data_IF_974666820894
#
_entry.id   IF_974666820894
#
_cell.length_a   1.000
_cell.length_b   1.000
_cell.length_c   1.000
_cell.angle_alpha   90.00
_cell.angle_beta   90.00
_cell.angle_gamma   90.00
#
_symmetry.space_group_name_H-M   'P 1'
#
loop_
_entity.id
_entity.type
_entity.pdbx_description
1 polymer ?
#
# COMPACT_ATOMS: atom_id res chain seq x y z
N UNK A 1 10.92 -87.64 -27.36
CA UNK A 1 11.66 -86.97 -26.69
C UNK A 1 11.26 -86.25 -26.03
N UNK A 2 10.85 -86.06 -24.50
CA UNK A 2 9.93 -85.78 -23.56
C UNK A 2 11.27 -85.03 -22.60
N UNK A 3 12.15 -83.73 -22.44
CA UNK A 3 13.10 -83.62 -21.86
C UNK A 3 12.58 -82.78 -20.34
N UNK A 4 12.28 -83.56 -19.46
CA UNK A 4 12.02 -83.67 -18.14
C UNK A 4 13.20 -82.59 -17.19
N UNK A 5 12.78 -81.10 -17.04
CA UNK A 5 13.28 -80.21 -16.08
C UNK A 5 12.75 -80.04 -14.81
N UNK A 6 13.44 -81.01 -14.05
CA UNK A 6 13.81 -81.63 -12.37
C UNK A 6 14.10 -80.11 -12.35
N UNK A 7 12.91 -79.53 -11.52
CA UNK A 7 12.83 -77.93 -10.65
C UNK A 7 13.22 -78.36 -9.06
N UNK A 8 14.19 -78.87 -8.95
CA UNK A 8 14.98 -79.06 -7.69
C UNK A 8 16.14 -78.84 -7.73
N UNK A 9 16.69 -77.40 -7.46
CA UNK A 9 18.20 -76.95 -7.72
C UNK A 9 17.81 -75.66 -6.47
N UNK A 10 18.21 -75.90 -5.36
CA UNK A 10 18.50 -74.74 -4.82
C UNK A 10 18.99 -73.43 -5.11
N UNK A 11 18.57 -72.20 -4.94
CA UNK A 11 19.25 -70.95 -4.98
C UNK A 11 19.58 -70.49 -3.88
N UNK A 12 20.84 -69.85 -3.69
CA UNK A 12 21.06 -69.36 -2.57
C UNK A 12 20.27 -68.52 -1.77
N UNK A 13 20.24 -68.75 -0.29
CA UNK A 13 19.08 -67.66 0.32
C UNK A 13 19.47 -66.70 0.29
N UNK A 14 18.40 -65.58 -0.29
CA UNK A 14 18.86 -64.31 -0.32
C UNK A 14 18.98 -63.47 0.96
N UNK A 15 20.01 -62.73 1.09
CA UNK A 15 20.35 -61.75 1.96
C UNK A 15 19.13 -60.97 2.16
N UNK A 16 18.12 -60.05 3.45
CA UNK A 16 17.67 -59.86 3.58
C UNK A 16 17.86 -58.13 2.93
N UNK A 17 17.15 -57.36 2.39
CA UNK A 17 17.52 -55.83 2.16
C UNK A 17 17.68 -55.33 2.47
N UNK A 18 18.77 -54.54 2.68
CA UNK A 18 19.26 -54.06 3.62
C UNK A 18 18.72 -52.56 3.66
N UNK A 19 18.35 -52.12 4.77
CA UNK A 19 17.52 -50.92 5.27
C UNK A 19 18.35 -49.81 4.42
N UNK A 20 17.59 -49.06 3.75
CA UNK A 20 18.26 -47.47 3.23
C UNK A 20 18.86 -46.93 4.04
N UNK A 21 20.48 -47.00 3.89
CA UNK A 21 20.86 -45.91 4.63
C UNK A 21 20.77 -44.23 4.76
N UNK A 22 20.29 -43.61 6.22
CA UNK A 22 19.55 -43.02 6.38
C UNK A 22 20.98 -41.84 5.62
N UNK A 23 19.87 -41.17 4.90
CA UNK A 23 21.03 -39.79 4.32
C UNK A 23 20.95 -38.39 5.14
N UNK A 24 22.74 -38.85 5.44
CA UNK A 24 22.99 -37.22 6.61
C UNK A 24 23.11 -36.14 6.06
N UNK A 25 21.95 -35.18 6.17
CA UNK A 25 21.97 -34.12 5.66
C UNK A 25 22.94 -32.90 5.87
N UNK A 26 23.59 -32.95 5.52
CA UNK A 26 24.98 -32.05 5.54
C UNK A 26 24.36 -30.51 5.15
N UNK A 27 24.00 -29.74 5.92
CA UNK A 27 23.47 -28.57 5.97
C UNK A 27 24.58 -27.78 5.30
N UNK A 28 24.11 -26.64 4.13
CA UNK A 28 25.29 -26.27 3.09
C UNK A 28 25.28 -24.91 3.70
N UNK A 29 26.49 -24.19 4.11
CA UNK A 29 26.97 -22.87 4.63
C UNK A 29 26.35 -21.88 3.20
N UNK A 30 26.06 -21.09 3.59
CA UNK A 30 25.84 -20.12 3.17
C UNK A 30 26.81 -18.44 3.53
N UNK A 31 27.59 -18.65 3.25
CA UNK A 31 28.92 -17.53 3.13
C UNK A 31 28.18 -16.66 2.52
N UNK A 32 27.62 -16.30 1.57
CA UNK A 32 26.89 -15.46 0.68
C UNK A 32 26.27 -14.36 1.38
N UNK A 33 25.48 -15.23 2.55
CA UNK A 33 24.19 -14.52 2.75
C UNK A 33 25.41 -13.48 4.27
N UNK A 34 26.02 -14.03 4.87
CA UNK A 34 26.99 -13.25 5.41
C UNK A 34 28.25 -12.13 5.14
N UNK A 35 28.41 -12.67 4.35
CA UNK A 35 29.19 -11.60 3.26
C UNK A 35 28.35 -10.50 2.95
N UNK A 36 27.21 -10.47 2.17
CA UNK A 36 26.55 -9.73 1.64
C UNK A 36 25.56 -8.98 3.03
N UNK A 37 25.30 -9.53 3.93
CA UNK A 37 25.20 -9.19 5.28
C UNK A 37 25.66 -7.62 6.13
N UNK A 38 27.11 -8.52 5.85
CA UNK A 38 28.34 -7.47 6.17
C UNK A 38 28.27 -6.40 5.57
N UNK A 39 28.22 -6.51 4.19
CA UNK A 39 28.38 -5.49 3.29
C UNK A 39 27.30 -4.43 3.35
N UNK A 40 25.90 -4.87 3.43
CA UNK A 40 24.99 -3.99 4.19
C UNK A 40 25.11 -3.60 4.80
N UNK A 41 25.71 -4.11 5.98
CA UNK A 41 25.84 -2.99 7.69
C UNK A 41 26.89 -2.06 7.45
N UNK A 42 27.96 -2.34 6.93
CA UNK A 42 28.98 -1.47 6.44
C UNK A 42 28.27 -0.05 5.23
N UNK A 43 27.50 -0.82 4.54
CA UNK A 43 27.18 0.67 3.78
C UNK A 43 25.70 1.37 4.75
N UNK A 44 25.62 0.72 5.42
CA UNK A 44 24.18 1.43 6.44
C UNK A 44 25.35 2.30 7.40
N UNK A 45 26.10 1.62 8.06
CA UNK A 45 27.52 2.45 9.18
C UNK A 45 27.80 3.70 8.31
N UNK A 46 28.25 3.50 7.01
CA UNK A 46 29.14 4.41 6.21
C UNK A 46 27.94 5.63 5.70
N UNK A 47 26.61 5.53 5.72
CA UNK A 47 25.40 6.06 5.54
C UNK A 47 25.47 6.92 6.55
N UNK A 48 25.74 6.48 7.68
CA UNK A 48 25.33 6.82 9.13
C UNK A 48 26.30 7.79 9.76
N UNK A 49 27.42 7.44 9.36
CA UNK A 49 28.77 8.30 9.58
C UNK A 49 28.72 9.55 8.30
N UNK A 50 28.37 9.54 6.95
CA UNK A 50 28.05 10.88 6.65
C UNK A 50 27.20 11.46 7.12
N UNK A 51 26.04 11.24 6.76
CA UNK A 51 24.88 12.51 8.02
C UNK A 51 25.61 12.77 9.51
N UNK A 52 26.33 12.06 10.21
CA UNK A 52 26.91 12.52 11.57
C UNK A 52 27.95 13.72 11.31
N UNK A 53 29.08 13.49 10.34
CA UNK A 53 30.07 14.06 9.56
C UNK A 53 29.54 15.69 9.26
N UNK A 54 27.90 15.47 8.67
CA UNK A 54 27.21 16.46 8.06
C UNK A 54 27.11 17.82 9.12
N UNK A 55 26.56 19.05 8.80
CA UNK A 55 26.70 20.67 8.97
C UNK A 55 24.93 20.53 9.65
N UNK A 56 24.69 19.50 9.80
CA UNK A 56 23.41 19.38 10.32
C UNK A 56 23.54 19.52 11.94
N UNK A 57 22.35 20.51 12.28
CA UNK A 57 21.71 21.20 13.47
C UNK A 57 20.75 19.91 14.19
N UNK A 58 20.92 18.42 14.60
CA UNK A 58 20.44 17.46 15.07
C UNK A 58 19.45 18.09 16.29
N UNK A 59 19.79 19.17 17.51
CA UNK A 59 19.50 19.41 18.39
C UNK A 59 18.22 20.50 17.82
N UNK A 60 17.72 20.87 16.57
CA UNK A 60 16.55 21.82 16.02
C UNK A 60 15.83 20.86 15.89
N UNK A 61 15.77 19.61 15.68
CA UNK A 61 14.70 18.84 15.18
C UNK A 61 13.88 18.36 16.54
N UNK A 62 14.23 18.13 17.96
CA UNK A 62 13.40 18.42 18.74
C UNK A 62 12.36 19.29 19.30
N UNK A 63 13.07 20.38 19.33
CA UNK A 63 12.73 21.83 19.09
C UNK A 63 11.83 21.94 18.72
N UNK A 64 11.74 22.13 17.33
CA UNK A 64 10.51 22.30 16.51
C UNK A 64 9.43 20.64 16.39
N UNK A 65 9.75 19.30 16.88
CA UNK A 65 8.87 18.56 16.72
C UNK A 65 7.44 18.62 16.93
N UNK A 66 6.91 19.11 17.82
CA UNK A 66 5.83 19.36 18.60
C UNK A 66 5.35 21.12 18.30
N UNK A 67 5.74 21.38 17.72
CA UNK A 67 5.72 22.97 17.10
C UNK A 67 4.20 23.49 16.66
N UNK A 68 3.43 24.03 17.32
CA UNK A 68 2.11 24.26 16.52
C UNK A 68 2.10 24.14 15.11
N UNK A 69 3.22 24.99 14.71
CA UNK A 69 2.86 25.06 12.90
C UNK A 69 2.88 23.96 12.24
N UNK A 70 3.81 23.18 13.42
CA UNK A 70 4.06 21.25 12.63
C UNK A 70 2.83 20.74 12.76
N UNK A 71 2.51 21.12 13.83
CA UNK A 71 0.98 20.09 14.04
C UNK A 71 -0.32 20.20 13.56
N UNK A 72 -0.44 21.91 12.85
CA UNK A 72 -1.14 22.41 11.96
C UNK A 72 -1.05 21.79 10.48
N UNK A 73 0.18 21.97 10.11
CA UNK A 73 0.72 21.67 8.74
C UNK A 73 0.41 19.73 8.72
N UNK A 74 0.65 19.06 10.05
CA UNK A 74 0.10 17.61 9.58
C UNK A 74 -1.42 17.56 10.22
N UNK A 75 -2.18 18.17 10.55
CA UNK A 75 -3.74 18.18 10.47
C UNK A 75 -3.92 18.47 9.67
N UNK A 76 -3.49 19.43 8.65
CA UNK A 76 -3.66 19.50 7.07
C UNK A 76 -3.44 18.39 6.19
N UNK A 77 -2.57 17.94 6.54
CA UNK A 77 -1.70 17.08 5.75
C UNK A 77 -3.00 15.66 5.76
N UNK A 78 -3.58 15.44 7.16
CA UNK A 78 -4.48 14.35 7.28
C UNK A 78 -5.75 14.67 6.63
N UNK A 79 -5.80 15.76 6.35
CA UNK A 79 -7.26 16.27 6.21
C UNK A 79 -7.68 15.99 4.67
N UNK A 80 -6.58 17.19 3.92
CA UNK A 80 -6.58 16.49 2.34
C UNK A 80 -6.39 15.04 2.30
N UNK A 81 -5.44 13.90 2.89
CA UNK A 81 -5.98 12.62 2.75
C UNK A 81 -7.14 12.43 2.68
N UNK A 82 -7.69 12.60 4.00
CA UNK A 82 -9.12 11.87 4.73
C UNK A 82 -9.98 12.45 3.03
N UNK A 83 -10.14 13.36 2.73
CA UNK A 83 -10.98 13.90 1.76
C UNK A 83 -10.73 13.75 0.43
N UNK A 84 -9.51 14.08 -0.02
CA UNK A 84 -9.21 12.94 -1.22
C UNK A 84 -9.38 11.49 -0.91
N UNK A 85 -9.16 11.25 -0.55
CA UNK A 85 -9.46 9.37 -0.26
C UNK A 85 -10.95 9.43 -0.37
N UNK A 86 -11.81 10.32 0.20
CA UNK A 86 -13.23 10.25 -0.21
C UNK A 86 -13.70 10.43 -1.70
N UNK A 87 -13.45 11.35 -2.37
CA UNK A 87 -13.69 12.26 -3.50
C UNK A 87 -12.71 10.61 -4.19
N UNK A 88 -11.83 10.01 -4.16
CA UNK A 88 -11.68 9.03 -4.90
C UNK A 88 -12.33 7.82 -4.80
N UNK A 89 -12.29 7.29 -3.64
CA UNK A 89 -13.35 6.09 -3.67
C UNK A 89 -14.65 6.68 -4.17
N UNK A 90 -15.23 7.38 -4.11
CA UNK A 90 -17.13 7.82 -4.42
C UNK A 90 -16.47 7.78 -6.10
N UNK A 91 -15.64 8.35 -6.02
CA UNK A 91 -15.45 9.20 -7.65
C UNK A 91 -14.71 7.63 -8.85
N UNK A 92 -13.90 6.87 -7.77
CA UNK A 92 -13.92 5.20 -8.44
C UNK A 92 -14.66 4.22 -8.40
N UNK A 93 -15.74 4.44 -7.67
CA UNK A 93 -16.97 2.97 -7.32
C UNK A 93 -17.73 3.95 -8.70
N UNK A 94 -18.31 5.05 -9.12
CA UNK A 94 -18.76 5.17 -10.03
C UNK A 94 -18.15 4.79 -11.39
N UNK A 95 -17.02 5.32 -11.27
CA UNK A 95 -15.48 5.26 -12.80
C UNK A 95 -16.04 3.88 -13.07
N UNK A 96 -15.78 2.90 -12.20
CA UNK A 96 -15.75 1.40 -12.20
C UNK A 96 -17.47 0.95 -12.53
N UNK A 97 -18.19 1.41 -12.22
CA UNK A 97 -19.70 1.07 -12.62
C UNK A 97 -19.47 1.58 -14.18
N UNK A 98 -19.22 2.59 -14.03
CA UNK A 98 -19.28 2.98 -15.83
C UNK A 98 -18.89 2.58 -16.83
N UNK A 99 -17.35 2.15 -16.36
CA UNK A 99 -16.56 0.91 -17.02
C UNK A 99 -16.94 -0.18 -17.35
N UNK A 100 -17.67 -1.06 -16.25
CA UNK A 100 -18.77 -2.23 -16.25
C UNK A 100 -20.05 -2.04 -17.38
N UNK A 101 -20.50 -0.75 -17.42
CA UNK A 101 -21.66 -0.68 -18.28
C UNK A 101 -21.73 -1.27 -19.91
N UNK A 102 -22.76 -1.95 -20.03
CA UNK A 102 -22.71 -2.33 -21.25
C UNK A 102 -23.34 -0.74 -22.50
N UNK A 103 -23.30 0.22 -22.09
CA UNK A 103 -23.56 1.46 -22.53
C UNK A 103 -22.27 1.72 -22.83
N UNK A 104 -21.96 1.93 -24.72
CA UNK A 104 -20.67 2.56 -25.39
C UNK A 104 -20.03 3.64 -24.79
N UNK A 105 -21.00 4.79 -24.53
CA UNK A 105 -20.58 6.14 -24.34
C UNK A 105 -20.45 5.93 -22.98
N UNK A 106 -21.34 5.27 -22.02
CA UNK A 106 -20.54 5.46 -20.76
C UNK A 106 -19.21 4.51 -20.06
N UNK A 107 -19.21 3.70 -20.87
CA UNK A 107 -17.60 3.07 -20.87
C UNK A 107 -16.99 3.68 -21.52
N UNK A 108 -16.83 4.56 -22.72
CA UNK A 108 -15.84 5.14 -22.74
C UNK A 108 -15.33 6.42 -22.15
N UNK A 109 -16.46 7.33 -21.99
CA UNK A 109 -15.63 8.82 -20.52
C UNK A 109 -15.26 7.93 -19.84
N UNK A 110 -15.73 7.19 -18.87
CA UNK A 110 -15.02 6.50 -17.98
C UNK A 110 -13.49 6.01 -18.50
N UNK A 111 -13.49 4.94 -19.35
CA UNK A 111 -12.17 4.94 -19.85
C UNK A 111 -11.31 5.88 -20.46
N UNK A 112 -11.67 7.06 -21.22
CA UNK A 112 -10.84 8.28 -21.11
C UNK A 112 -10.37 8.95 -19.72
N UNK A 113 -11.54 9.19 -18.68
CA UNK A 113 -11.01 10.03 -18.06
C UNK A 113 -9.83 8.46 -17.24
N UNK A 114 -10.04 7.69 -17.07
CA UNK A 114 -8.95 7.03 -16.21
C UNK A 114 -8.08 6.56 -16.95
N UNK A 115 -7.68 6.79 -18.12
CA UNK A 115 -6.53 6.74 -19.10
C UNK A 115 -5.71 8.26 -19.29
N UNK A 116 -6.57 9.21 -18.73
CA UNK A 116 -5.86 10.49 -18.80
C UNK A 116 -5.39 10.77 -17.37
N UNK A 117 -6.03 10.59 -16.39
CA UNK A 117 -5.61 10.86 -15.05
C UNK A 117 -4.63 10.07 -14.57
N UNK A 118 -4.80 8.43 -15.09
CA UNK A 118 -3.20 7.47 -14.58
C UNK A 118 -2.10 7.70 -15.61
N UNK A 119 -2.11 7.88 -17.06
CA UNK A 119 -1.25 8.63 -17.97
C UNK A 119 -0.79 10.20 -17.77
N UNK A 120 -1.39 10.65 -16.71
CA UNK A 120 -0.71 12.27 -16.54
C UNK A 120 0.19 12.36 -14.96
N UNK A 121 1.46 12.73 -14.89
CA UNK A 121 1.91 12.88 -13.41
C UNK A 121 0.73 13.68 -12.68
N UNK A 122 0.40 13.25 -11.66
CA UNK A 122 -0.44 13.69 -10.35
C UNK A 122 0.61 15.73 -10.21
N UNK A 123 1.60 15.67 -10.03
CA UNK A 123 2.33 16.40 -10.43
C UNK A 123 2.35 17.83 -11.24
N UNK A 124 2.11 17.26 -12.37
CA UNK A 124 1.88 18.19 -13.68
C UNK A 124 0.07 18.34 -13.58
N UNK A 125 -0.26 17.33 -13.08
CA UNK A 125 -2.20 17.73 -12.99
C UNK A 125 -2.29 18.87 -11.87
N UNK A 126 -1.71 18.55 -10.66
CA UNK A 126 -1.76 19.93 -9.51
C UNK A 126 -1.12 21.64 -10.43
N UNK A 127 0.02 21.50 -10.90
CA UNK A 127 0.77 22.71 -11.29
C UNK A 127 0.05 23.41 -12.38
N UNK A 128 -0.78 22.59 -13.44
CA UNK A 128 -1.34 22.93 -14.51
C UNK A 128 -2.50 23.66 -14.03
N UNK A 129 -3.74 22.83 -13.21
CA UNK A 129 -5.05 23.09 -12.25
C UNK A 129 -4.48 24.26 -11.10
N UNK A 130 -3.50 24.68 -10.79
CA UNK A 130 -3.33 25.99 -10.39
C UNK A 130 -2.90 27.16 -11.13
N UNK A 131 -2.36 26.74 -11.99
CA UNK A 131 -1.83 27.83 -12.75
C UNK A 131 -2.63 28.19 -14.45
N UNK A 132 -4.08 27.71 -14.57
CA UNK A 132 -5.01 27.95 -15.44
C UNK A 132 -5.09 28.96 -15.58
N UNK A 133 -5.51 30.15 -14.50
CA UNK A 133 -5.96 31.20 -14.59
C UNK A 133 -4.52 32.33 -14.94
N UNK A 134 -3.50 31.99 -16.06
CA UNK A 134 -3.13 32.17 -17.03
C UNK A 134 -3.30 32.08 -18.33
N UNK A 135 -4.27 31.71 -18.64
CA UNK A 135 -4.55 31.06 -19.58
C UNK A 135 -6.75 31.28 -19.46
N UNK A 136 -6.54 31.38 -18.27
CA UNK A 136 -8.71 31.94 -18.15
C UNK A 136 -8.76 32.69 -16.72
N UNK A 137 -8.79 33.88 -17.01
CA UNK A 137 -8.41 35.17 -16.28
C UNK A 137 -10.02 34.82 -15.13
N UNK A 138 -11.20 34.24 -15.56
CA UNK A 138 -12.49 34.07 -15.18
C UNK A 138 -13.07 32.84 -15.58
N UNK A 139 -13.48 31.91 -14.43
CA UNK A 139 -14.43 30.78 -14.62
C UNK A 139 -15.64 31.60 -14.79
N UNK A 140 -16.37 31.36 -16.00
CA UNK A 140 -17.67 31.77 -16.72
C UNK A 140 -18.84 30.67 -16.88
N UNK A 141 -19.37 30.29 -15.58
CA UNK A 141 -20.24 28.95 -16.27
C UNK A 141 -21.84 29.73 -16.03
N UNK A 142 -21.88 31.04 -17.22
CA UNK A 142 -22.55 31.36 -17.76
C UNK A 142 -23.64 32.59 -17.11
N UNK A 143 -24.39 32.45 -16.65
CA UNK A 143 -25.45 33.34 -15.92
C UNK A 143 -26.05 32.19 -13.85
N UNK A 144 -24.70 31.67 -13.98
CA UNK A 144 -25.20 30.90 -12.92
C UNK A 144 -24.04 31.09 -11.72
N UNK A 145 -22.94 31.77 -12.52
CA UNK A 145 -21.22 31.39 -11.40
C UNK A 145 -20.59 32.64 -12.55
N UNK A 146 -19.79 33.10 -11.85
CA UNK A 146 -18.31 34.30 -12.60
C UNK A 146 -17.72 34.71 -11.59
N UNK A 147 -16.49 34.00 -11.69
CA UNK A 147 -15.46 34.43 -10.55
C UNK A 147 -13.98 34.33 -11.40
N UNK A 148 -13.01 35.32 -10.38
CA UNK A 148 -11.72 35.46 -11.13
C UNK A 148 -11.17 33.89 -10.92
N UNK A 149 -10.22 33.05 -11.69
CA UNK A 149 -9.76 31.82 -11.64
C UNK A 149 -8.95 31.67 -10.32
N UNK A 150 -8.30 32.66 -10.08
CA UNK A 150 -7.19 32.80 -9.06
C UNK A 150 -7.90 32.54 -7.72
N UNK A 151 -9.18 33.27 -7.57
CA UNK A 151 -9.88 33.09 -6.17
C UNK A 151 -10.60 31.99 -6.22
N UNK A 152 -11.33 31.42 -7.46
CA UNK A 152 -11.75 30.00 -7.28
C UNK A 152 -11.02 28.94 -6.81
N UNK A 153 -10.33 28.70 -7.94
CA UNK A 153 -9.04 27.42 -7.50
C UNK A 153 -7.72 28.08 -6.93
N UNK A 154 -8.27 28.20 -5.21
CA UNK A 154 -7.57 28.00 -4.16
C UNK A 154 -6.13 27.32 -4.06
N UNK A 155 -5.45 27.21 -2.96
CA UNK A 155 -4.36 25.93 -2.91
C UNK A 155 -5.00 24.99 -2.13
N UNK A 156 -6.27 24.78 -1.68
CA UNK A 156 -6.89 23.89 -1.15
C UNK A 156 -7.90 23.40 -2.20
N UNK A 157 -8.48 24.22 -2.92
CA UNK A 157 -9.11 23.44 -3.74
C UNK A 157 -8.49 22.68 -4.55
N UNK A 158 -7.62 23.43 -5.45
CA UNK A 158 -6.49 22.80 -6.03
C UNK A 158 -5.95 21.17 -5.94
N UNK A 159 -5.17 21.46 -4.44
CA UNK A 159 -4.88 20.16 -3.66
C UNK A 159 -6.21 18.81 -3.49
N UNK A 160 -7.09 19.39 -3.58
CA UNK A 160 -8.19 18.42 -2.96
C UNK A 160 -9.07 17.89 -4.51
N UNK A 161 -8.75 18.78 -5.55
CA UNK A 161 -9.23 18.27 -6.77
C UNK A 161 -8.51 17.26 -7.23
N UNK A 162 -6.87 18.07 -7.55
CA UNK A 162 -6.06 17.39 -8.11
C UNK A 162 -5.34 15.76 -7.88
N UNK A 163 -5.67 15.46 -6.37
CA UNK A 163 -5.42 14.49 -5.36
C UNK A 163 -6.23 13.49 -5.70
N UNK A 164 -7.88 14.30 -5.49
CA UNK A 164 -8.93 13.74 -5.22
C UNK A 164 -9.34 12.60 -6.37
N UNK A 165 -9.62 13.32 -7.81
CA UNK A 165 -9.62 13.27 -9.00
C UNK A 165 -8.86 12.06 -9.91
N UNK A 166 -7.45 12.22 -9.40
CA UNK A 166 -6.22 11.54 -9.65
C UNK A 166 -6.77 10.03 -9.22
N UNK A 167 -6.85 9.98 -7.52
CA UNK A 167 -7.04 8.90 -7.23
C UNK A 167 -8.15 8.13 -7.02
N UNK A 168 -9.53 9.07 -7.80
CA UNK A 168 -10.50 8.26 -8.18
C UNK A 168 -10.01 7.48 -9.45
N UNK A 169 -9.13 8.15 -10.36
CA UNK A 169 -8.91 6.80 -11.24
C UNK A 169 -8.44 5.44 -11.15
N UNK A 170 -7.30 5.77 -9.94
CA UNK A 170 -6.80 4.46 -9.49
C UNK A 170 -7.88 3.66 -9.31
N UNK A 171 -8.50 4.27 -7.99
CA UNK A 171 -10.01 3.28 -7.45
C UNK A 171 -10.83 2.76 -8.17
N UNK A 172 -10.86 3.55 -9.27
CA UNK A 172 -12.22 2.98 -10.37
C UNK A 172 -11.65 1.36 -10.66
N UNK A 173 -10.07 1.70 -10.61
CA UNK A 173 -9.68 -0.02 -11.18
C UNK A 173 -9.40 -0.94 -10.84
N UNK A 174 -8.82 -0.36 -9.11
CA UNK A 174 -8.86 -1.27 -7.98
C UNK A 174 -10.50 -1.32 -7.95
N UNK A 175 -11.50 -1.16 -8.36
CA UNK A 175 -13.06 -1.24 -7.75
C UNK A 175 -13.17 -2.57 -9.03
N UNK A 176 -12.96 -1.73 -10.21
CA UNK A 176 -13.44 -2.65 -11.41
C UNK A 176 -12.44 -4.20 -11.17
N UNK A 177 -11.48 -4.23 -11.04
CA UNK A 177 -10.58 -5.72 -10.67
C UNK A 177 -11.15 -6.07 -9.75
N UNK A 178 -11.72 -5.92 -8.52
CA UNK A 178 -12.11 -6.32 -7.31
C UNK A 178 -13.94 -6.94 -7.96
N UNK A 179 -14.79 -6.24 -8.47
CA UNK A 179 -15.92 -7.24 -8.97
C UNK A 179 -15.44 -8.05 -10.19
N UNK A 180 -14.57 -7.54 -11.18
CA UNK A 180 -14.20 -8.67 -12.23
C UNK A 180 -13.73 -9.96 -11.24
N UNK A 181 -12.80 -9.73 -10.21
CA UNK A 181 -12.29 -11.18 -9.68
C UNK A 181 -13.36 -12.03 -9.08
N UNK A 182 -14.79 -12.13 -9.06
CA UNK A 182 -15.58 -12.78 -8.47
C UNK A 182 -16.53 -13.57 -9.80
N UNK A 183 -16.12 -15.04 -9.34
CA UNK A 183 -16.48 -16.13 -10.45
C UNK A 183 -17.96 -15.99 -10.86
N UNK A 184 -18.10 -15.65 -12.64
CA UNK A 184 -19.25 -15.50 -12.71
C UNK A 184 -20.28 -16.87 -12.11
N UNK A 185 -19.48 -18.08 -12.26
CA UNK A 185 -20.78 -19.08 -11.69
C UNK A 185 -21.14 -18.95 -10.83
N UNK A 186 -20.94 -17.88 -9.71
CA UNK A 186 -21.83 -16.94 -8.69
C UNK A 186 -23.12 -16.61 -8.55
N UNK A 187 -22.65 -15.54 -10.26
CA UNK A 187 -24.18 -14.71 -10.10
C UNK A 187 -24.95 -15.91 -11.26
N UNK A 188 -24.74 -16.50 -11.71
CA UNK A 188 -25.28 -17.42 -12.51
C UNK A 188 -26.36 -18.61 -11.30
N UNK A 189 -25.45 -19.17 -10.32
CA UNK A 189 -26.50 -19.77 -9.45
C UNK A 189 -26.85 -18.64 -8.46
N UNK A 190 -26.90 -17.73 -8.32
CA UNK A 190 -28.01 -16.70 -7.49
C UNK A 190 -28.92 -16.56 -8.69
N UNK A 191 -29.20 -16.43 -10.12
CA UNK A 191 -30.20 -16.37 -10.58
C UNK A 191 -30.58 -17.82 -11.04
N UNK A 192 -30.34 -18.69 -10.93
CA UNK A 192 -30.80 -19.86 -11.06
C UNK A 192 -31.62 -20.15 -9.34
N UNK A 193 -31.35 -19.08 -8.49
CA UNK A 193 -32.04 -19.44 -7.23
C UNK A 193 -32.85 -18.55 -7.07
N UNK A 194 -33.23 -18.03 -8.31
CA UNK A 194 -34.50 -16.71 -8.38
C UNK A 194 -33.68 -15.40 -7.74
N UNK A 195 -32.66 -15.06 -7.61
CA UNK A 195 -32.49 -13.91 -7.20
C UNK A 195 -32.10 -12.69 -7.95
N UNK A 196 -32.87 -11.55 -7.94
CA UNK A 196 -32.80 -10.15 -8.58
C UNK A 196 -31.53 -9.95 -8.81
N UNK A 197 -31.01 -9.07 -9.71
CA UNK A 197 -29.87 -8.77 -10.09
C UNK A 197 -29.10 -7.75 -8.28
N UNK A 198 -30.21 -7.02 -8.15
CA UNK A 198 -29.69 -6.34 -6.83
C UNK A 198 -29.03 -7.00 -5.43
N UNK A 199 -30.37 -8.10 -5.39
CA UNK A 199 -29.59 -9.35 -4.28
C UNK A 199 -29.09 -10.00 -4.31
N UNK A 200 -28.38 -10.13 -5.69
CA UNK A 200 -27.24 -11.21 -6.45
C UNK A 200 -25.63 -9.91 -5.50
N UNK A 201 -26.09 -9.05 -6.40
CA UNK A 201 -24.82 -7.70 -5.98
C UNK A 201 -24.32 -7.57 -4.60
N UNK A 202 -25.61 -7.38 -3.88
CA UNK A 202 -25.70 -6.99 -2.22
C UNK A 202 -25.46 -8.24 -1.89
N UNK A 203 -25.70 -9.56 -1.86
CA UNK A 203 -25.52 -10.39 -1.01
C UNK A 203 -24.09 -11.54 -1.32
N UNK A 204 -24.04 -11.39 -2.78
CA UNK A 204 -22.94 -12.38 -3.26
C UNK A 204 -21.75 -11.56 -3.83
N UNK A 205 -21.91 -10.58 -4.97
CA UNK A 205 -20.65 -10.08 -5.71
C UNK A 205 -20.04 -9.78 -4.51
N UNK A 206 -20.83 -8.30 -4.07
CA UNK A 206 -19.81 -7.27 -3.34
C UNK A 206 -19.25 -7.33 -2.11
N UNK A 207 -19.72 -8.44 -1.14
CA UNK A 207 -18.82 -9.01 0.11
C UNK A 207 -18.04 -9.88 -0.22
N UNK A 208 -17.52 -10.53 -1.52
CA UNK A 208 -16.52 -11.61 -2.06
C UNK A 208 -15.19 -10.08 -2.95
N UNK A 209 -15.97 -9.39 -3.98
CA UNK A 209 -15.36 -8.42 -4.35
C UNK A 209 -14.39 -7.48 -3.26
N UNK A 210 -15.32 -7.21 -1.80
CA UNK A 210 -15.21 -5.99 -1.22
C UNK A 210 -13.22 -6.73 -0.25
N UNK A 211 -13.31 -8.05 -0.49
CA UNK A 211 -12.14 -8.67 -0.49
C UNK A 211 -10.68 -8.25 -0.90
N UNK A 212 -11.00 -8.32 -2.01
CA UNK A 212 -9.88 -8.06 -3.22
C UNK A 212 -9.80 -6.97 -3.13
N UNK A 213 -10.42 -5.88 -3.30
CA UNK A 213 -10.94 -4.31 -3.00
C UNK A 213 -9.93 -3.35 -1.71
N UNK A 214 -10.09 -4.21 -0.81
CA UNK A 214 -10.10 -2.82 0.77
C UNK A 214 -8.46 -3.17 0.34
N UNK A 215 -7.93 -4.27 0.49
CA UNK A 215 -6.49 -4.63 0.74
C UNK A 215 -5.76 -3.15 0.11
N UNK A 216 -5.63 -2.89 -1.52
CA UNK A 216 -5.16 -2.24 -2.27
C UNK A 216 -5.43 -0.88 -1.98
N UNK A 217 -7.04 -0.90 -1.54
CA UNK A 217 -7.55 0.36 -1.23
C UNK A 217 -6.68 1.03 0.12
N UNK A 218 -6.10 0.22 1.63
CA UNK A 218 -5.48 0.51 2.25
C UNK A 218 -4.00 1.36 2.13
N UNK A 219 -3.44 0.15 0.85
CA UNK A 219 -2.11 1.04 0.37
C UNK A 219 -2.22 2.60 -0.38
N UNK A 220 -3.05 2.67 -1.39
CA UNK A 220 -3.62 4.18 -1.42
C UNK A 220 -3.60 4.72 -0.71
N UNK A 221 -4.64 4.68 0.61
CA UNK A 221 -4.66 5.70 1.93
C UNK A 221 -3.15 6.20 2.29
N UNK A 222 -2.30 5.26 2.08
CA UNK A 222 -0.69 5.42 3.22
C UNK A 222 -0.49 6.26 1.74
N UNK A 223 -0.38 5.45 0.09
CA UNK A 223 0.29 6.51 -1.01
C UNK A 223 -0.65 8.06 -1.03
N UNK A 224 -1.60 8.21 -0.90
CA UNK A 224 -2.35 9.44 -0.83
C UNK A 224 -1.47 10.77 0.45
N UNK A 225 -1.19 9.70 1.95
CA UNK A 225 -0.78 10.55 2.96
C UNK A 225 0.27 11.12 2.31
N UNK A 226 1.12 10.32 1.79
CA UNK A 226 2.91 10.72 1.34
C UNK A 226 2.81 11.90 -0.16
N UNK A 227 1.88 11.06 -0.42
CA UNK A 227 1.87 12.30 -2.23
C UNK A 227 0.96 13.49 -1.84
N UNK A 228 0.61 13.86 -0.73
CA UNK A 228 0.27 14.84 -0.77
C UNK A 228 1.14 16.11 -0.71
N UNK A 229 2.51 15.64 -0.02
CA UNK A 229 3.86 16.92 -0.38
C UNK A 229 4.01 17.12 -1.53
N UNK A 230 3.08 16.78 -2.34
CA UNK A 230 3.36 17.04 -3.98
C UNK A 230 2.65 18.69 -4.06
N UNK A 231 1.15 18.88 -3.26
CA UNK A 231 0.64 20.03 -2.42
C UNK A 231 1.42 21.12 -2.56
N UNK A 232 2.48 21.24 -1.96
CA UNK A 232 3.55 22.43 -1.48
C UNK A 232 3.85 22.90 -2.91
N UNK A 233 3.85 22.23 -3.73
CA UNK A 233 4.03 23.28 -5.25
C UNK A 233 2.81 24.78 -5.24
N UNK A 234 1.64 23.79 -5.21
CA UNK A 234 0.76 24.91 -5.00
C UNK A 234 0.67 25.67 -4.13
N UNK A 235 1.74 25.57 -3.21
CA UNK A 235 1.30 26.86 -1.58
C UNK A 235 0.57 26.38 -0.84
N UNK A 236 0.15 25.26 -1.18
CA UNK A 236 -0.89 24.71 0.50
C UNK A 236 0.23 24.30 1.48
N UNK A 237 0.00 24.95 2.81
CA UNK A 237 0.65 24.79 3.93
C UNK A 237 0.14 23.84 4.71
N UNK A 238 0.71 22.86 3.86
CA UNK A 238 0.83 20.90 4.78
C UNK A 238 2.06 20.87 4.79
N UNK A 239 2.16 19.39 6.02
CA UNK A 239 3.35 19.44 6.57
C UNK A 239 5.09 19.50 6.16
N UNK A 240 4.92 19.13 4.59
CA UNK A 240 6.22 19.29 3.99
C UNK A 240 6.25 20.73 3.86
N UNK A 241 5.41 21.38 3.08
CA UNK A 241 5.40 22.93 3.07
C UNK A 241 5.97 23.57 4.14
N UNK A 242 4.77 23.19 5.42
CA UNK A 242 5.64 24.28 6.29
C UNK A 242 7.46 24.12 7.11
N UNK A 243 6.85 22.72 6.85
CA UNK A 243 8.80 22.42 7.49
C UNK A 243 9.48 23.23 6.84
N UNK A 244 9.41 22.98 5.39
CA UNK A 244 10.43 24.51 4.45
C UNK A 244 10.20 25.61 4.90
N UNK A 245 9.01 26.66 5.12
CA UNK A 245 8.87 27.76 5.58
C UNK A 245 9.55 27.95 6.33
N UNK A 246 9.36 26.78 7.99
CA UNK A 246 10.55 26.99 9.47
C UNK A 246 11.70 27.02 9.09
N UNK A 247 12.45 25.89 8.34
CA UNK A 247 13.42 25.63 7.29
C UNK A 247 14.31 26.87 6.72
N UNK A 248 13.78 27.73 6.29
CA UNK A 248 14.01 28.59 5.58
C UNK A 248 14.24 29.65 6.61
N UNK A 249 12.92 30.43 7.44
CA UNK A 249 13.24 31.36 8.55
C UNK A 249 14.45 30.61 9.70
N UNK A 250 14.43 29.56 9.87
CA UNK A 250 15.27 29.34 11.22
C UNK A 250 16.54 29.14 10.75
N UNK A 251 16.77 29.21 9.37
CA UNK A 251 18.62 29.14 8.62
C UNK A 251 18.81 27.29 8.76
N UNK A 252 17.83 26.66 9.49
CA UNK A 252 17.84 24.94 9.56
C UNK A 252 16.87 24.38 8.69
N UNK A 253 17.19 24.42 6.74
CA UNK A 253 16.18 23.88 5.85
C UNK A 253 16.26 22.34 6.49
N UNK A 254 17.56 21.88 6.02
CA UNK A 254 18.22 19.99 6.40
C UNK A 254 17.75 19.49 7.55
N UNK A 255 17.12 20.26 8.34
CA UNK A 255 17.29 19.50 9.60
C UNK A 255 15.27 19.63 9.25
N UNK A 256 15.06 20.28 9.20
CA UNK A 256 13.07 20.80 9.11
C UNK A 256 13.06 19.53 7.90
N UNK A 257 13.53 19.38 6.79
CA UNK A 257 13.18 17.55 5.86
C UNK A 257 13.27 16.75 6.67
N UNK A 258 14.37 16.70 7.69
CA UNK A 258 14.25 15.28 8.32
C UNK A 258 13.36 15.22 9.25
N UNK A 259 12.93 16.26 9.97
CA UNK A 259 11.53 16.37 10.85
C UNK A 259 10.29 16.14 10.35
N UNK A 260 10.18 16.86 8.93
CA UNK A 260 9.01 16.05 8.18
C UNK A 260 9.06 15.19 7.54
N UNK A 261 10.32 14.33 7.11
CA UNK A 261 10.65 12.52 6.86
C UNK A 261 10.26 11.93 8.10
N UNK A 262 10.29 11.98 9.28
CA UNK A 262 10.20 11.14 10.39
C UNK A 262 8.25 11.34 10.73
N UNK A 263 7.85 12.58 10.88
CA UNK A 263 6.69 12.53 11.00
C UNK A 263 5.94 12.28 10.05
N UNK A 264 6.15 11.87 8.66
CA UNK A 264 5.73 10.72 7.44
C UNK A 264 5.43 9.80 7.97
N UNK A 265 6.94 9.22 8.41
CA UNK A 265 6.97 7.73 8.97
C UNK A 265 6.33 7.31 9.60
N UNK A 266 6.10 8.11 11.05
CA UNK A 266 5.21 8.48 11.81
C UNK A 266 4.14 8.12 12.06
N UNK A 267 3.23 8.80 10.95
CA UNK A 267 2.04 8.71 10.50
C UNK A 267 1.40 7.32 9.66
N UNK A 268 2.84 7.19 8.80
CA UNK A 268 2.43 5.81 8.06
C UNK A 268 2.76 4.81 8.49
N UNK A 269 3.37 4.92 9.81
CA UNK A 269 3.06 3.61 10.64
C UNK A 269 2.63 3.39 11.32
N UNK A 270 1.00 4.82 11.63
CA UNK A 270 -0.09 4.26 12.09
C UNK A 270 -0.93 3.69 11.58
N UNK A 271 -0.84 4.63 10.25
CA UNK A 271 -2.19 3.91 9.25
C UNK A 271 -1.55 2.65 8.46
N UNK A 272 -0.43 2.34 8.44
CA UNK A 272 -0.07 0.61 8.25
C UNK A 272 -0.69 0.12 9.13
N UNK A 273 -0.96 0.09 11.04
CA UNK A 273 -1.82 -0.31 11.81
C UNK A 273 -2.51 -0.85 11.27
N UNK A 274 -3.82 0.53 11.08
CA UNK A 274 -4.96 0.50 10.90
C UNK A 274 -5.04 -0.42 9.50
N UNK A 275 -4.17 -0.13 8.83
CA UNK A 275 -4.61 -1.13 7.38
C UNK A 275 -4.65 -2.64 7.56
N UNK A 276 -3.29 -3.43 8.91
CA UNK A 276 -3.10 -4.69 9.45
C UNK A 276 -4.57 -4.64 9.48
N UNK A 277 -5.19 -4.38 10.75
CA UNK A 277 -6.33 -4.65 10.93
C UNK A 277 -7.84 -4.96 9.92
N UNK A 278 -7.33 -3.80 9.34
CA UNK A 278 -8.51 -3.90 8.10
C UNK A 278 -8.83 -5.59 7.12
N UNK A 279 -7.40 -5.26 6.80
CA UNK A 279 -6.97 -6.47 5.51
C UNK A 279 -7.18 -8.08 6.52
N UNK A 280 -7.01 -7.93 8.10
CA UNK A 280 -7.55 -9.15 8.57
C UNK A 280 -9.18 -9.49 8.87
N UNK A 281 -9.72 -8.30 8.78
CA UNK A 281 -10.93 -8.89 8.64
C UNK A 281 -11.78 -9.30 7.81
N UNK A 282 -10.83 -8.52 6.78
CA UNK A 282 -11.85 -9.04 4.82
C UNK A 282 -11.46 -10.67 4.40
N UNK A 283 -9.69 -10.51 5.15
CA UNK A 283 -9.41 -11.86 4.92
C UNK A 283 -9.56 -13.42 5.84
N UNK A 284 -10.93 -13.00 6.83
CA UNK A 284 -11.57 -13.88 7.49
C UNK A 284 -12.31 -14.75 6.23
N UNK A 285 -11.67 -16.57 6.12
CA UNK A 285 -12.60 -16.91 5.46
C UNK A 285 -12.10 -17.39 3.81
N UNK A 286 -10.84 -17.32 4.14
CA UNK A 286 -9.97 -17.88 2.84
C UNK A 286 -9.01 -18.59 3.31
N UNK A 287 -8.11 -17.68 4.34
CA UNK A 287 -7.06 -18.55 4.72
C UNK A 287 -7.28 -19.63 6.21
N UNK A 288 -7.38 -20.72 6.28
CA UNK A 288 -6.94 -21.85 7.25
C UNK A 288 -6.25 -20.76 8.73
N UNK A 289 -5.43 -20.37 8.58
CA UNK A 289 -4.84 -19.60 9.83
C UNK A 289 -4.54 -18.09 9.68
N UNK A 290 -5.01 -17.35 10.04
CA UNK A 290 -4.84 -15.56 10.05
C UNK A 290 -3.04 -15.21 10.48
N UNK A 291 -2.37 -14.73 9.69
CA UNK A 291 -1.31 -14.33 9.62
C UNK A 291 -1.14 -14.22 11.41
N UNK A 292 -0.34 -13.78 12.27
CA UNK A 292 -0.12 -13.97 13.78
C UNK A 292 0.06 -11.87 13.76
N UNK A 293 -0.68 -11.54 15.15
CA UNK A 293 -0.99 -10.33 15.25
C UNK A 293 0.32 -9.53 15.04
N UNK A 294 1.22 -8.24 15.13
CA UNK A 294 2.36 -7.77 15.70
C UNK A 294 2.27 -7.83 17.07
N UNK A 295 1.72 -7.96 17.97
CA UNK A 295 2.00 -8.12 19.31
C UNK A 295 1.21 -10.00 19.71
N UNK A 296 1.41 -10.64 18.97
CA UNK A 296 1.43 -12.07 18.85
C UNK A 296 3.01 -12.75 18.28
N UNK A 297 3.57 -11.54 17.27
CA UNK A 297 4.86 -12.06 16.77
C UNK A 297 5.59 -11.43 17.57
N UNK A 298 6.01 -10.08 18.19
CA UNK A 298 6.57 -10.25 19.09
C UNK A 298 6.65 -11.00 20.60
N UNK A 299 5.28 -11.30 21.01
CA UNK A 299 5.15 -12.42 21.74
C UNK A 299 5.92 -13.58 21.35
N UNK A 300 5.76 -14.34 20.14
CA UNK A 300 6.28 -15.21 20.11
C UNK A 300 7.50 -14.99 19.77
N UNK A 301 8.28 -14.36 19.70
CA UNK A 301 9.69 -14.00 19.57
C UNK A 301 10.85 -13.50 20.75
N UNK A 302 9.79 -13.17 22.16
CA UNK A 302 9.85 -13.13 23.23
C UNK A 302 10.31 -13.98 23.67
N UNK A 303 9.28 -15.20 23.67
CA UNK A 303 9.35 -16.41 24.32
C UNK A 303 9.73 -17.44 23.71
N UNK A 304 10.70 -17.34 22.42
CA UNK A 304 11.16 -18.52 21.73
C UNK A 304 12.54 -18.01 21.92
N UNK A 305 13.22 -16.88 22.77
CA UNK A 305 14.39 -16.40 23.00
C UNK A 305 14.69 -17.21 24.84
N UNK A 306 13.69 -17.62 25.25
CA UNK A 306 13.54 -18.38 26.58
C UNK A 306 13.66 -19.84 26.76
N UNK A 307 13.15 -20.38 25.60
CA UNK A 307 13.24 -21.64 25.27
C UNK A 307 14.91 -22.60 24.50
N UNK A 308 15.33 -21.60 23.90
CA UNK A 308 16.94 -21.75 23.48
C UNK A 308 18.13 -22.48 24.34
N UNK A 309 17.49 -22.07 25.83
CA UNK A 309 18.33 -22.37 27.00
C UNK A 309 18.58 -23.62 27.22
N UNK A 310 17.79 -24.54 27.38
CA UNK A 310 17.78 -25.55 27.84
C UNK A 310 17.97 -26.80 27.22
N UNK A 311 18.41 -26.92 26.00
CA UNK A 311 18.98 -27.90 25.27
C UNK A 311 20.58 -28.04 25.21
N UNK A 312 21.17 -27.59 25.83
CA UNK A 312 22.63 -27.99 25.58
C UNK A 312 23.22 -28.68 27.13
N UNK A 313 22.51 -29.94 27.54
CA UNK A 313 23.00 -29.98 28.56
C UNK A 313 22.26 -31.94 28.42
N UNK A 314 23.17 -32.69 28.17
CA UNK A 314 22.42 -34.17 28.35
C UNK A 314 23.33 -34.93 27.08
N UNK A 315 24.88 -34.97 26.94
CA UNK A 315 25.66 -36.22 26.40
C UNK A 315 27.24 -36.01 27.08
N UNK A 316 27.22 -36.48 28.51
CA UNK A 316 28.64 -37.39 28.50
C UNK A 316 28.12 -38.90 29.11
#
# INVERSE_FOLDING_TARGET
MTVDIDKTAGGPAGTPPTPPEAIKAIPVRHYGRYVSAVVAIALLAAVVYAFSQGKINWGAIPDYFFDDRVLTGMGKTLLITVLAMLIGIVGGILLAVMRLSKNPVTSSIAWFYIWFFRGTPVLVQLVVWFNLGLVFEYINLGPFYRDEWSDFMTPFLTALLGLGLNEAAYMAEICRAGLLAVDEGQTEAAHALGMSHAKTLRRIVVPQAMRVIVPPTGNEVINMLKTTSLVSVVQYAELFRVAQDIGQTSGAPAEMLFLAAAWYLLLTSVFSVGQYYLERYYARGSSRSLPPTPLQKIRANLFSLSNRSSTTGGAA
#
